data_IF_918966857445
#
_entry.id   IF_918966857445
#
_cell.length_a   1.000
_cell.length_b   1.000
_cell.length_c   1.000
_cell.angle_alpha   90.00
_cell.angle_beta   90.00
_cell.angle_gamma   90.00
#
_symmetry.space_group_name_H-M   'P 1'
#
loop_
_entity.id
_entity.type
_entity.pdbx_description
1 polymer ?
#
# COMPACT_ATOMS: atom_id res chain seq x y z
N UNK A 1 11.88 -13.09 13.36
CA UNK A 1 10.53 -13.43 13.63
C UNK A 1 9.87 -11.72 13.66
N UNK A 2 8.97 -11.72 12.53
CA UNK A 2 8.18 -10.14 12.81
C UNK A 2 6.91 -10.66 13.71
N UNK A 3 6.97 -9.30 15.01
CA UNK A 3 6.22 -9.36 15.46
C UNK A 3 4.82 -8.18 15.09
N UNK A 4 3.82 -8.30 15.46
CA UNK A 4 2.96 -7.31 15.00
C UNK A 4 1.65 -7.27 16.50
N UNK A 5 1.26 -6.20 16.02
CA UNK A 5 -0.28 -5.98 16.99
C UNK A 5 -1.42 -5.99 16.62
N UNK A 6 -1.36 -6.80 15.24
CA UNK A 6 -2.36 -6.70 14.58
C UNK A 6 -3.51 -6.93 15.40
N UNK A 7 -3.71 -8.16 15.90
CA UNK A 7 -5.07 -8.52 17.06
C UNK A 7 -5.64 -7.66 18.33
N UNK A 8 -4.06 -6.89 18.58
CA UNK A 8 -4.30 -5.64 19.54
C UNK A 8 -3.05 -4.38 19.15
N UNK A 9 -4.60 -3.40 17.97
CA UNK A 9 -3.67 -2.29 17.65
C UNK A 9 -3.75 -1.50 18.71
N UNK A 10 -2.64 -0.06 18.57
CA UNK A 10 -2.63 0.55 19.87
C UNK A 10 -3.70 1.56 19.63
N UNK A 11 -4.13 1.52 18.19
CA UNK A 11 -5.25 2.91 18.21
C UNK A 11 -6.02 2.12 17.10
N UNK A 12 -7.36 2.87 17.22
CA UNK A 12 -8.30 2.33 16.31
C UNK A 12 -9.46 3.52 16.11
N UNK A 13 -10.48 3.32 14.60
CA UNK A 13 -11.79 4.23 14.20
C UNK A 13 -11.19 5.95 14.34
N UNK A 14 -9.96 5.97 13.59
CA UNK A 14 -9.64 7.26 13.30
C UNK A 14 -10.06 7.44 11.82
N UNK A 15 -9.80 9.05 11.29
CA UNK A 15 -9.89 9.11 9.77
C UNK A 15 -8.81 9.82 9.14
N UNK A 16 -8.98 9.99 7.91
CA UNK A 16 -7.77 11.24 7.67
C UNK A 16 -8.75 11.36 5.89
N UNK A 17 -8.89 12.45 6.02
CA UNK A 17 -9.91 13.39 5.35
C UNK A 17 -8.98 14.21 3.65
N UNK A 18 -9.42 13.79 2.89
CA UNK A 18 -8.70 14.10 1.53
C UNK A 18 -9.23 15.20 1.20
N UNK A 19 -8.93 16.24 0.51
CA UNK A 19 -9.30 17.39 -0.14
C UNK A 19 -8.78 17.65 -1.33
N UNK A 20 -9.26 18.81 -2.32
CA UNK A 20 -8.72 19.03 -3.51
C UNK A 20 -7.87 19.61 -3.59
N UNK A 21 -7.26 20.58 -2.42
CA UNK A 21 -6.23 20.86 -2.01
C UNK A 21 -4.86 20.30 -1.88
N UNK A 22 -5.30 19.15 -1.52
CA UNK A 22 -3.94 17.96 -1.31
C UNK A 22 -3.55 17.53 -2.41
N UNK A 23 -3.97 17.59 -3.73
CA UNK A 23 -3.72 17.21 -5.08
C UNK A 23 -4.13 16.34 -5.30
N UNK A 24 -3.97 15.69 -6.67
CA UNK A 24 -4.56 14.74 -7.10
C UNK A 24 -5.63 14.30 -7.82
N UNK A 25 -6.28 15.08 -6.96
CA UNK A 25 -8.12 15.21 -6.93
C UNK A 25 -8.39 15.79 -8.33
N UNK A 26 -9.31 15.36 -9.33
CA UNK A 26 -9.58 15.83 -10.79
C UNK A 26 -10.68 16.88 -10.09
N UNK A 27 -11.22 16.46 -8.97
CA UNK A 27 -12.73 17.87 -8.66
C UNK A 27 -12.87 17.90 -7.24
N UNK A 28 -13.21 19.15 -6.72
CA UNK A 28 -13.68 19.09 -5.60
C UNK A 28 -14.68 18.13 -4.65
N UNK A 29 -15.78 17.41 -5.23
CA UNK A 29 -16.28 16.71 -5.34
C UNK A 29 -15.73 15.22 -5.26
N UNK A 30 -14.55 14.67 -5.61
CA UNK A 30 -14.02 14.02 -5.51
C UNK A 30 -12.82 13.58 -3.82
N UNK A 31 -13.45 14.66 -3.04
CA UNK A 31 -13.08 14.52 -1.53
C UNK A 31 -13.71 13.67 -0.77
N UNK A 32 -13.19 12.94 0.30
CA UNK A 32 -13.41 11.99 1.04
C UNK A 32 -12.42 11.51 2.32
N UNK A 33 -13.23 11.20 3.20
CA UNK A 33 -13.07 10.93 4.39
C UNK A 33 -12.58 9.34 4.84
N UNK A 34 -11.12 9.16 5.02
CA UNK A 34 -10.96 7.70 4.67
C UNK A 34 -11.13 7.08 6.08
N UNK A 35 -11.65 6.29 6.70
CA UNK A 35 -11.15 5.55 7.82
C UNK A 35 -10.58 4.60 8.29
N UNK A 36 -9.80 5.04 9.19
CA UNK A 36 -8.64 4.77 9.79
C UNK A 36 -9.01 2.89 10.64
N UNK A 37 -9.09 2.07 10.44
CA UNK A 37 -9.23 0.88 10.65
C UNK A 37 -8.52 0.75 12.05
N UNK A 38 -7.31 0.75 11.89
CA UNK A 38 -6.05 0.56 13.09
C UNK A 38 -4.82 1.20 12.90
N UNK A 39 -3.83 1.01 13.98
CA UNK A 39 -2.05 1.61 13.72
C UNK A 39 -1.82 0.52 14.48
N UNK A 40 -0.84 -0.25 14.02
CA UNK A 40 -0.73 -1.27 14.97
C UNK A 40 0.88 -1.49 14.57
N UNK A 41 1.48 -1.66 16.08
CA UNK A 41 3.49 -1.62 15.78
C UNK A 41 3.90 -2.71 15.76
N UNK A 42 4.82 -3.04 14.75
CA UNK A 42 5.26 -4.10 14.34
C UNK A 42 7.29 -4.25 14.40
N UNK A 43 8.11 -4.79 14.23
CA UNK A 43 9.16 -4.90 14.09
C UNK A 43 9.50 -5.49 12.76
N UNK A 44 10.00 -4.49 12.17
CA UNK A 44 11.12 -4.71 10.62
C UNK A 44 11.87 -6.16 10.75
N UNK A 45 11.41 -6.97 9.73
CA UNK A 45 12.44 -7.56 9.28
C UNK A 45 13.97 -8.02 9.00
N UNK A 46 14.81 -8.82 8.96
CA UNK A 46 16.00 -8.78 7.91
C UNK A 46 15.55 -9.11 6.82
N UNK A 47 15.97 -8.36 5.47
CA UNK A 47 16.07 -8.63 4.46
C UNK A 47 16.91 -9.27 3.56
N UNK A 48 16.13 -10.41 2.65
CA UNK A 48 17.05 -11.66 2.15
C UNK A 48 17.00 -10.95 0.79
N UNK A 49 18.11 -11.41 0.14
CA UNK A 49 18.40 -11.61 -0.92
C UNK A 49 19.43 -12.81 -1.89
N UNK A 50 19.12 -13.01 -2.60
CA UNK A 50 19.84 -14.25 -3.53
C UNK A 50 20.93 -13.55 -4.36
N UNK A 51 21.79 -14.12 -4.43
CA UNK A 51 23.28 -14.12 -5.40
C UNK A 51 23.66 -15.69 -5.92
N UNK A 52 23.75 -15.43 -6.81
CA UNK A 52 24.38 -16.42 -8.20
C UNK A 52 25.95 -16.25 -7.17
N UNK A 53 26.59 -17.34 -7.00
CA UNK A 53 27.56 -17.87 -6.92
C UNK A 53 28.73 -18.16 -8.54
N UNK A 54 29.72 -17.79 -8.30
CA UNK A 54 30.75 -18.50 -9.50
C UNK A 54 30.74 -19.66 -10.04
N UNK A 55 30.53 -20.65 -9.06
CA UNK A 55 29.96 -22.30 -9.19
C UNK A 55 28.39 -22.34 -9.41
N UNK A 56 28.07 -21.33 -9.61
CA UNK A 56 26.11 -21.75 -10.15
C UNK A 56 25.51 -22.19 -8.93
N UNK A 57 26.02 -21.89 -7.10
CA UNK A 57 25.09 -21.78 -6.75
C UNK A 57 24.62 -20.83 -5.86
N UNK A 58 23.32 -20.96 -4.97
CA UNK A 58 22.52 -19.89 -4.64
C UNK A 58 22.87 -19.25 -3.35
N UNK A 59 23.57 -18.22 -3.08
CA UNK A 59 23.77 -18.08 -1.86
C UNK A 59 22.83 -17.17 -1.14
N UNK A 60 22.30 -16.99 0.18
CA UNK A 60 21.10 -16.45 0.61
C UNK A 60 21.74 -15.43 1.59
N UNK A 61 21.91 -14.03 1.11
CA UNK A 61 22.20 -13.06 2.43
C UNK A 61 21.45 -12.15 2.39
N UNK A 62 21.29 -12.58 4.27
CA UNK A 62 20.96 -11.57 4.99
C UNK A 62 20.99 -10.08 5.24
N UNK A 63 20.61 -9.00 5.32
CA UNK A 63 20.98 -7.70 5.36
C UNK A 63 20.24 -7.50 6.96
N UNK A 64 20.37 -7.20 7.75
CA UNK A 64 19.79 -7.17 9.56
C UNK A 64 19.58 -5.36 9.64
N UNK A 65 20.26 -4.34 9.11
CA UNK A 65 20.22 -2.92 9.15
C UNK A 65 18.79 -2.57 9.99
N UNK A 66 17.71 -3.31 8.68
CA UNK A 66 16.80 -2.67 9.62
C UNK A 66 15.85 -3.84 10.68
N UNK A 67 17.02 -4.69 11.23
CA UNK A 67 15.82 -5.82 11.52
C UNK A 67 15.51 -5.48 13.20
N UNK A 68 14.54 -5.35 13.74
CA UNK A 68 14.11 -4.98 15.04
C UNK A 68 13.58 -3.40 14.91
N UNK A 69 13.22 -2.73 13.92
CA UNK A 69 13.57 -1.76 14.32
C UNK A 69 11.76 -1.29 14.04
N UNK A 70 11.68 -0.07 14.88
CA UNK A 70 10.02 0.14 15.01
C UNK A 70 9.48 0.28 13.55
N UNK A 71 8.12 -0.33 13.27
CA UNK A 71 7.64 -0.24 12.11
C UNK A 71 6.25 0.51 12.91
N UNK A 72 5.67 1.18 12.06
CA UNK A 72 3.93 1.26 12.11
C UNK A 72 3.18 0.59 11.24
N UNK A 73 2.13 0.04 11.03
CA UNK A 73 1.39 -0.67 10.12
C UNK A 73 -0.28 0.49 10.30
N UNK A 74 -0.58 1.55 8.94
CA UNK A 74 -1.87 1.75 9.23
C UNK A 74 -2.95 1.58 8.03
N UNK A 75 -3.64 0.76 8.69
CA UNK A 75 -4.30 0.05 7.78
C UNK A 75 -5.76 1.34 7.49
N UNK A 76 -6.04 1.60 5.91
CA UNK A 76 -7.23 2.09 5.60
C UNK A 76 -8.59 1.25 5.59
N UNK A 77 -9.69 1.32 5.59
CA UNK A 77 -11.14 0.97 5.24
C UNK A 77 -10.97 1.15 3.56
N UNK A 78 -11.86 -0.01 2.88
CA UNK A 78 -11.42 -0.16 1.77
C UNK A 78 -12.61 0.55 0.96
N UNK A 79 -12.32 2.19 1.12
CA UNK A 79 -13.38 3.01 0.45
C UNK A 79 -12.69 4.07 -0.65
N UNK A 80 -11.58 4.09 -0.92
CA UNK A 80 -10.74 4.93 -2.15
C UNK A 80 -11.29 3.80 -3.70
N UNK A 81 -12.08 4.69 -4.39
CA UNK A 81 -12.36 4.00 -5.98
C UNK A 81 -11.33 4.51 -6.56
N UNK A 82 -10.28 5.53 -6.81
CA UNK A 82 -9.87 6.02 -8.04
C UNK A 82 -8.17 5.95 -7.49
N UNK A 83 -7.36 5.85 -8.49
CA UNK A 83 -5.81 6.09 -8.44
C UNK A 83 -5.49 7.59 -7.72
N UNK A 84 -6.13 8.16 -8.24
CA UNK A 84 -5.42 9.62 -7.86
C UNK A 84 -6.43 10.27 -6.27
N UNK A 85 -7.74 9.60 -5.66
CA UNK A 85 -7.77 9.42 -4.37
C UNK A 85 -7.03 8.49 -3.47
N UNK A 86 -6.14 7.69 -4.14
CA UNK A 86 -5.43 7.07 -3.16
C UNK A 86 -3.79 7.87 -3.22
N UNK A 87 -3.53 8.31 -4.53
CA UNK A 87 -2.63 9.59 -4.34
C UNK A 87 -2.31 10.46 -3.68
N UNK A 88 -3.94 11.13 -3.61
CA UNK A 88 -4.04 12.26 -2.14
C UNK A 88 -3.94 11.29 -0.67
N UNK A 89 -4.45 10.46 -0.86
CA UNK A 89 -4.25 10.30 0.32
C UNK A 89 -2.87 9.67 1.26
N UNK A 90 -2.05 9.02 0.20
CA UNK A 90 -0.41 8.86 0.81
C UNK A 90 0.01 10.14 1.36
N UNK A 91 -0.28 10.79 0.02
CA UNK A 91 0.78 11.98 0.39
C UNK A 91 0.21 12.96 1.29
N UNK A 92 -1.37 12.84 1.88
CA UNK A 92 -1.61 13.39 3.28
C UNK A 92 -1.12 12.74 4.15
N UNK A 93 -1.14 11.48 4.19
CA UNK A 93 -0.12 11.27 4.87
C UNK A 93 1.01 11.14 5.44
N UNK A 94 1.61 11.10 4.32
CA UNK A 94 3.00 11.51 4.87
C UNK A 94 3.42 13.03 5.32
N UNK A 95 2.51 14.05 4.96
CA UNK A 95 2.68 15.06 5.18
C UNK A 95 2.24 15.03 6.82
N UNK A 96 1.26 14.59 7.33
CA UNK A 96 0.93 14.24 8.92
C UNK A 96 2.34 13.59 9.74
N UNK A 97 2.41 12.41 8.82
CA UNK A 97 3.69 11.68 9.25
C UNK A 97 5.06 12.59 9.83
N UNK A 98 5.74 13.65 8.74
CA UNK A 98 6.60 14.56 8.42
C UNK A 98 5.75 15.88 9.62
N UNK A 99 4.77 16.23 9.93
CA UNK A 99 4.17 17.35 10.97
C UNK A 99 4.50 16.30 12.62
N UNK A 100 4.15 15.43 12.43
CA UNK A 100 4.35 15.15 14.35
C UNK A 100 5.69 14.10 14.16
N UNK A 101 6.57 14.42 13.35
CA UNK A 101 7.83 14.10 13.18
C UNK A 101 8.49 12.42 13.27
N UNK A 102 6.90 11.62 13.01
CA UNK A 102 7.47 10.38 13.09
C UNK A 102 7.97 9.84 12.32
N UNK A 103 7.95 10.35 11.05
CA UNK A 103 8.69 9.59 9.97
C UNK A 103 8.61 10.34 9.04
N UNK A 104 10.03 10.94 8.16
CA UNK A 104 10.68 11.36 6.96
C UNK A 104 9.65 11.01 5.91
N UNK A 105 8.81 10.39 5.33
CA UNK A 105 7.95 9.86 4.69
C UNK A 105 9.09 9.27 3.38
N UNK A 106 10.01 9.27 3.34
CA UNK A 106 10.77 8.97 2.29
C UNK A 106 10.58 7.82 1.29
N UNK A 107 9.87 7.68 0.37
CA UNK A 107 8.91 5.96 -0.04
C UNK A 107 10.33 5.35 -1.11
N UNK A 108 11.62 6.12 -1.36
CA UNK A 108 12.72 5.79 -2.19
C UNK A 108 13.54 5.21 -0.80
N UNK A 109 13.75 5.31 0.07
CA UNK A 109 14.89 5.01 1.44
C UNK A 109 13.92 3.95 2.20
N UNK A 110 12.52 3.60 1.82
CA UNK A 110 11.75 2.77 2.46
C UNK A 110 11.05 3.51 3.99
N UNK A 111 11.40 4.77 4.41
CA UNK A 111 10.85 5.43 5.53
C UNK A 111 9.53 5.20 5.59
N UNK A 112 8.62 5.20 4.06
CA UNK A 112 7.17 5.28 4.12
C UNK A 112 6.94 3.75 3.00
N UNK A 113 6.40 2.75 3.22
CA UNK A 113 5.78 1.79 2.87
C UNK A 113 5.17 1.88 2.31
N UNK A 114 4.47 1.84 0.77
CA UNK A 114 2.76 1.13 0.77
C UNK A 114 2.20 -0.11 -0.31
N UNK A 115 1.37 -1.24 0.51
CA UNK A 115 1.30 -2.42 -0.28
C UNK A 115 -0.63 -1.49 -0.92
N UNK A 116 -0.96 -1.79 -1.71
CA UNK A 116 -2.05 -1.67 -2.67
C UNK A 116 -2.80 -2.70 -2.46
N UNK A 117 -3.95 -3.01 -2.11
CA UNK A 117 -4.91 -3.72 -2.35
C UNK A 117 -5.73 -3.54 -3.28
N UNK A 118 -6.11 -4.13 -4.52
CA UNK A 118 -7.22 -3.68 -5.33
C UNK A 118 -8.35 -5.21 -5.77
N UNK A 119 -9.71 -4.28 -6.00
CA UNK A 119 -10.45 -5.44 -6.18
C UNK A 119 -11.17 -4.50 -6.68
N UNK A 120 -12.31 -5.02 -7.41
CA UNK A 120 -13.44 -4.45 -8.81
C UNK A 120 -14.87 -4.87 -8.34
N UNK A 121 -15.69 -4.39 -8.38
CA UNK A 121 -16.89 -5.17 -8.09
C UNK A 121 -18.16 -4.18 -8.62
N UNK A 122 -19.31 -4.50 -8.85
CA UNK A 122 -20.45 -3.65 -9.34
C UNK A 122 -21.01 -2.85 -8.10
N UNK A 123 -21.38 -1.95 -8.40
CA UNK A 123 -21.99 -0.90 -7.62
C UNK A 123 -22.74 -1.89 -6.83
N UNK A 124 -22.89 -2.05 -5.58
CA UNK A 124 -24.37 -2.51 -4.11
C UNK A 124 -23.98 -4.29 -4.48
N UNK A 125 -22.73 -4.61 -4.85
CA UNK A 125 -22.32 -6.15 -5.03
C UNK A 125 -21.37 -6.79 -3.75
N UNK A 126 -20.66 -7.67 -3.50
CA UNK A 126 -19.45 -7.36 -2.35
C UNK A 126 -18.65 -7.29 -3.36
N UNK A 127 -17.45 -6.90 -2.41
CA UNK A 127 -16.66 -7.29 -3.26
C UNK A 127 -15.73 -8.50 -3.81
N UNK A 128 -15.41 -8.09 -4.89
CA UNK A 128 -14.24 -9.33 -5.87
C UNK A 128 -12.94 -10.01 -4.94
N UNK A 129 -12.46 -10.94 -5.69
CA UNK A 129 -10.77 -11.24 -5.70
C UNK A 129 -9.88 -10.17 -5.09
N UNK A 130 -9.23 -10.08 -4.44
CA UNK A 130 -8.07 -8.99 -4.23
C UNK A 130 -6.62 -9.24 -4.95
N UNK A 131 -6.25 -8.40 -5.47
CA UNK A 131 -4.87 -8.40 -5.87
C UNK A 131 -4.33 -7.76 -5.30
N UNK A 132 -2.76 -8.09 -4.22
CA UNK A 132 -2.12 -7.23 -3.49
C UNK A 132 -1.08 -6.44 -4.16
N UNK A 133 -0.53 -5.22 -4.81
CA UNK A 133 0.78 -5.07 -4.99
C UNK A 133 1.30 -4.24 -4.65
N UNK A 134 2.38 -4.90 -4.40
CA UNK A 134 3.68 -4.51 -3.77
C UNK A 134 5.19 -3.92 -4.82
N UNK A 135 5.90 -3.27 -4.01
CA UNK A 135 6.83 -2.73 -4.60
C UNK A 135 6.71 -1.01 -5.20
N UNK A 136 5.98 -0.71 -4.30
CA UNK A 136 5.09 1.43 -4.62
C UNK A 136 6.49 1.89 -4.05
N UNK A 137 7.32 2.25 -5.02
CA UNK A 137 8.62 3.26 -4.33
C UNK A 137 8.13 4.98 -4.39
N UNK A 138 7.20 5.16 -5.60
CA UNK A 138 6.69 6.76 -5.64
C UNK A 138 4.94 6.30 -5.23
N UNK A 139 4.42 7.41 -5.01
CA UNK A 139 3.03 7.53 -5.20
C UNK A 139 2.72 8.05 -6.67
N UNK A 140 3.62 8.41 -7.73
CA UNK A 140 3.50 8.23 -9.12
C UNK A 140 3.22 7.06 -9.71
N UNK A 141 3.96 5.81 -8.89
CA UNK A 141 4.02 4.80 -9.55
C UNK A 141 2.84 4.01 -9.12
N UNK A 142 2.60 4.13 -7.94
CA UNK A 142 1.59 3.62 -7.15
C UNK A 142 0.08 3.75 -8.30
N UNK A 143 0.18 4.92 -8.23
CA UNK A 143 -1.07 5.61 -9.42
C UNK A 143 -1.00 4.74 -10.71
N UNK A 144 0.15 4.53 -11.08
CA UNK A 144 0.19 4.00 -12.22
C UNK A 144 0.07 2.39 -12.30
N UNK A 145 -0.10 1.95 -11.02
CA UNK A 145 0.17 0.65 -10.87
C UNK A 145 -1.28 0.17 -10.28
N UNK A 146 -2.15 0.55 -10.04
CA UNK A 146 -3.59 0.70 -9.52
C UNK A 146 -4.26 1.12 -10.76
N UNK A 147 -4.32 2.08 -11.48
CA UNK A 147 -4.75 2.17 -13.09
C UNK A 147 -4.56 0.96 -14.25
N UNK A 148 -3.38 0.50 -14.04
CA UNK A 148 -2.96 -0.54 -14.68
C UNK A 148 -3.81 -2.04 -14.34
N UNK A 149 -4.14 -2.00 -12.65
CA UNK A 149 -4.60 -3.38 -12.37
C UNK A 149 -5.80 -3.27 -12.25
N UNK A 150 -6.51 -2.18 -12.02
CA UNK A 150 -7.74 -1.68 -12.14
C UNK A 150 -8.58 -2.28 -13.69
N UNK A 151 -7.95 -1.72 -14.80
CA UNK A 151 -7.71 -2.32 -15.98
C UNK A 151 -8.01 -3.63 -16.46
N UNK A 152 -6.75 -4.09 -15.64
CA UNK A 152 -6.61 -5.60 -15.82
C UNK A 152 -7.72 -6.51 -15.39
N UNK A 153 -8.57 -6.08 -14.30
CA UNK A 153 -9.56 -7.01 -13.09
C UNK A 153 -10.76 -6.59 -14.54
N UNK A 154 -10.98 -5.55 -14.70
CA UNK A 154 -12.16 -4.99 -15.50
C UNK A 154 -11.95 -5.97 -16.85
N UNK A 155 -11.24 -5.79 -17.66
CA UNK A 155 -10.70 -6.39 -19.24
C UNK A 155 -11.32 -8.36 -18.53
N UNK A 156 -10.96 -8.89 -17.81
CA UNK A 156 -11.27 -10.21 -17.08
C UNK A 156 -12.54 -10.77 -16.81
N UNK A 157 -13.08 -9.17 -15.79
CA UNK A 157 -14.34 -9.34 -15.90
C UNK A 157 -15.44 -9.51 -16.63
N UNK A 158 -15.02 -8.34 -17.74
CA UNK A 158 -16.21 -8.10 -18.74
C UNK A 158 -15.77 -9.14 -19.96
N UNK A 159 -14.48 -10.45 -19.77
CA UNK A 159 -15.01 -11.36 -20.77
C UNK A 159 -15.50 -12.47 -20.08
N UNK A 160 -16.11 -12.31 -18.67
CA UNK A 160 -16.12 -13.45 -18.13
C UNK A 160 -15.50 -14.62 -17.28
N UNK A 161 -14.04 -13.85 -17.68
CA UNK A 161 -13.01 -14.59 -17.06
C UNK A 161 -12.71 -14.49 -15.41
N UNK A 162 -12.67 -15.30 -14.47
CA UNK A 162 -12.48 -14.90 -13.10
C UNK A 162 -11.20 -14.02 -12.29
N UNK A 163 -11.12 -13.20 -11.50
CA UNK A 163 -9.68 -12.73 -10.92
C UNK A 163 -9.41 -13.51 -10.02
N UNK A 164 -8.36 -14.32 -9.97
CA UNK A 164 -7.64 -14.97 -8.90
C UNK A 164 -6.73 -14.04 -8.00
N UNK A 165 -6.63 -14.37 -6.82
CA UNK A 165 -6.54 -13.39 -5.78
C UNK A 165 -4.19 -13.73 -6.25
N UNK A 166 -3.92 -12.38 -6.07
CA UNK A 166 -2.93 -12.80 -5.97
C UNK A 166 -1.89 -11.38 -5.55
N UNK A 167 -0.25 -11.69 -5.27
CA UNK A 167 0.27 -11.14 -5.15
C UNK A 167 1.29 -10.15 -6.47
N UNK A 168 1.20 -9.22 -6.49
CA UNK A 168 1.97 -8.75 -8.04
C UNK A 168 2.65 -7.71 -7.86
N UNK A 169 4.42 -7.80 -7.90
CA UNK A 169 5.38 -6.55 -8.01
C UNK A 169 5.44 -5.73 -9.04
N UNK A 170 5.40 -4.21 -8.51
CA UNK A 170 5.26 -3.17 -9.47
C UNK A 170 6.94 -3.40 -10.12
N UNK A 171 7.14 -3.57 -11.32
CA UNK A 171 8.52 -3.44 -12.02
C UNK A 171 8.41 -1.83 -13.27
N UNK A 172 9.24 -1.36 -13.06
CA UNK A 172 9.49 0.16 -13.77
C UNK A 172 10.05 0.00 -15.46
#
# INVERSE_FOLDING_TARGET
>A
YQITQHRQPFARNGSVSIRFEDGFLSSPDDALDIPIVQLQLEQDTGKTTYAATDDASQVCLIDYNRAGVALVEIVSAPVLRTPEQAGAYVRKLRQLLRCVGASDGNMNEGSLRCDANVSIHRIGEPFGPRTEIKNLNSIKFMMHALDFEIRRQFTEVSQGRAVEPSTRGFHE
#
